data_IF_163364006610
#
_entry.id   IF_163364006610
#
_cell.length_a   1.000
_cell.length_b   1.000
_cell.length_c   1.000
_cell.angle_alpha   90.00
_cell.angle_beta   90.00
_cell.angle_gamma   90.00
#
_symmetry.space_group_name_H-M   'P 1'
#
loop_
_entity.id
_entity.type
_entity.pdbx_description
1 polymer ?
#
# COMPACT_ATOMS: atom_id res chain seq x y z
N UNK A 1 13.11 -16.87 9.52
CA UNK A 1 13.54 -16.69 10.39
C UNK A 1 13.23 -15.21 10.74
N UNK A 2 13.13 -14.91 12.02
CA UNK A 2 12.98 -13.38 12.03
C UNK A 2 14.05 -12.55 12.79
N UNK A 3 14.02 -11.33 12.85
CA UNK A 3 15.02 -10.48 13.12
C UNK A 3 14.90 -10.69 14.88
N UNK A 4 16.46 -10.70 14.92
CA UNK A 4 16.46 -11.10 16.61
C UNK A 4 16.04 -9.91 17.30
N UNK A 5 15.97 -10.28 18.76
CA UNK A 5 15.55 -9.37 19.73
C UNK A 5 16.42 -8.34 19.95
N UNK A 6 17.44 -8.70 19.89
CA UNK A 6 19.25 -7.49 19.68
C UNK A 6 18.88 -6.61 18.78
N UNK A 7 18.89 -7.07 17.27
CA UNK A 7 18.90 -6.68 16.14
C UNK A 7 17.68 -5.39 15.96
N UNK A 8 16.36 -5.68 17.18
CA UNK A 8 15.20 -5.16 17.26
C UNK A 8 15.46 -4.24 18.25
N UNK A 9 16.10 -4.24 19.12
CA UNK A 9 16.37 -3.00 20.10
C UNK A 9 17.32 -2.57 19.57
N UNK A 10 18.41 -2.46 18.76
CA UNK A 10 19.76 -0.96 17.77
C UNK A 10 18.42 -0.63 17.12
N UNK A 11 17.68 -1.42 16.51
CA UNK A 11 17.21 -0.93 14.92
C UNK A 11 16.26 0.18 15.82
N UNK A 12 15.70 0.33 16.74
CA UNK A 12 14.75 1.42 17.68
C UNK A 12 14.85 2.45 17.96
N UNK A 13 16.67 2.29 18.47
CA UNK A 13 17.38 3.35 18.58
C UNK A 13 18.28 3.92 17.62
N UNK A 14 18.22 3.58 16.50
CA UNK A 14 18.78 4.28 15.34
C UNK A 14 17.42 5.04 14.60
N UNK A 15 18.60 6.67 13.83
CA UNK A 15 17.30 7.61 13.48
C UNK A 15 16.55 6.66 12.50
N UNK A 16 15.35 7.14 11.76
CA UNK A 16 14.40 6.53 10.82
C UNK A 16 15.31 6.68 9.23
N UNK A 17 15.04 5.25 9.10
CA UNK A 17 15.79 4.71 7.78
C UNK A 17 15.12 6.05 6.15
N UNK A 18 15.48 6.31 5.37
CA UNK A 18 14.98 6.76 4.46
C UNK A 18 14.03 5.92 3.79
N UNK A 19 12.64 6.02 4.17
CA UNK A 19 11.69 5.50 3.45
C UNK A 19 10.96 6.14 1.75
N UNK A 20 11.30 5.32 1.07
CA UNK A 20 9.95 5.51 0.00
C UNK A 20 9.09 5.39 -0.40
N UNK A 21 8.20 5.47 -0.81
CA UNK A 21 7.09 4.77 -1.55
C UNK A 21 6.91 4.89 -3.00
N UNK A 22 6.08 3.58 -3.24
CA UNK A 22 5.66 3.32 -3.97
C UNK A 22 3.66 3.07 -4.27
N UNK A 23 3.25 3.73 -5.21
CA UNK A 23 1.70 4.02 -5.18
C UNK A 23 1.31 3.45 -6.49
N UNK A 24 0.71 2.31 -5.88
CA UNK A 24 0.37 1.10 -7.24
C UNK A 24 -1.05 2.17 -7.91
N UNK A 25 -1.27 2.51 -9.39
CA UNK A 25 -2.67 3.19 -9.45
C UNK A 25 -2.69 2.28 -11.33
N UNK A 26 -1.66 0.85 -11.83
CA UNK A 26 -2.15 0.41 -12.94
C UNK A 26 -3.36 -0.20 -12.89
N UNK A 27 -4.29 -0.77 -12.00
CA UNK A 27 -5.14 -1.80 -12.19
C UNK A 27 -6.06 -1.25 -13.13
N UNK A 28 -6.76 -2.20 -13.87
CA UNK A 28 -7.84 -2.42 -14.71
C UNK A 28 -8.99 -1.50 -14.06
N UNK A 29 -9.83 -0.61 -13.87
CA UNK A 29 -10.93 0.00 -13.25
C UNK A 29 -12.10 -0.66 -14.23
N UNK A 30 -12.17 -2.29 -14.37
CA UNK A 30 -13.46 -3.15 -14.74
C UNK A 30 -14.74 -3.41 -13.90
N UNK A 31 -14.72 -2.59 -12.55
CA UNK A 31 -16.00 -2.33 -11.46
C UNK A 31 -16.73 -0.95 -11.31
N UNK A 32 -15.60 0.32 -12.41
CA UNK A 32 -16.11 1.45 -12.20
C UNK A 32 -16.98 2.10 -13.25
N UNK A 33 -17.63 0.82 -14.12
CA UNK A 33 -18.61 1.34 -15.51
C UNK A 33 -17.55 2.19 -16.45
N UNK A 34 -16.22 1.74 -16.22
CA UNK A 34 -15.43 2.47 -17.53
C UNK A 34 -14.23 3.72 -16.72
N UNK A 35 -15.11 4.19 -15.82
CA UNK A 35 -14.44 5.66 -15.06
C UNK A 35 -13.18 4.91 -14.48
N UNK A 36 -11.95 5.67 -14.66
CA UNK A 36 -10.34 5.22 -14.36
C UNK A 36 -10.83 5.73 -12.68
N UNK A 37 -10.59 4.73 -11.86
CA UNK A 37 -10.84 5.43 -10.40
C UNK A 37 -9.43 6.03 -10.01
N UNK A 38 -8.97 6.29 -9.82
CA UNK A 38 -7.51 7.14 -9.59
C UNK A 38 -7.51 8.31 -10.14
N UNK A 39 -8.16 8.61 -11.18
CA UNK A 39 -8.50 9.61 -12.13
C UNK A 39 -9.98 10.67 -11.47
N UNK A 40 -10.88 9.08 -10.91
CA UNK A 40 -11.95 9.70 -10.38
C UNK A 40 -12.07 10.65 -9.11
N UNK A 41 -12.78 11.99 -9.24
CA UNK A 41 -12.78 13.06 -8.31
C UNK A 41 -13.45 12.96 -6.78
N UNK A 42 -12.96 13.47 -6.24
CA UNK A 42 -13.44 13.60 -5.00
C UNK A 42 -13.52 15.07 -4.54
N UNK A 43 -14.81 15.44 -4.02
CA UNK A 43 -14.65 16.97 -3.84
C UNK A 43 -13.36 17.83 -5.45
N UNK A 44 -13.74 17.51 -6.54
CA UNK A 44 -13.38 18.34 -7.55
C UNK A 44 -11.79 18.06 -7.72
N UNK A 45 -11.38 16.68 -7.02
CA UNK A 45 -9.77 16.52 -6.93
C UNK A 45 -9.79 15.17 -7.51
N UNK A 46 -8.73 15.05 -8.47
CA UNK A 46 -8.29 13.32 -8.55
C UNK A 46 -8.27 12.38 -7.30
N UNK A 47 -8.61 11.29 -7.27
CA UNK A 47 -8.23 10.27 -6.08
C UNK A 47 -6.78 9.85 -6.12
N UNK A 48 -6.13 9.94 -7.42
CA UNK A 48 -4.68 9.70 -7.15
C UNK A 48 -3.66 10.91 -6.53
N UNK A 49 -4.24 12.31 -6.92
CA UNK A 49 -3.32 13.37 -6.77
C UNK A 49 -3.73 13.65 -5.14
N UNK A 50 -4.81 13.33 -4.32
CA UNK A 50 -5.11 13.29 -2.92
C UNK A 50 -4.04 11.65 -2.43
N UNK A 51 -3.92 10.76 -2.86
CA UNK A 51 -3.47 9.75 -2.52
C UNK A 51 -2.02 10.68 -1.87
N UNK A 52 -1.33 11.26 -3.39
CA UNK A 52 0.29 11.40 -3.48
C UNK A 52 -0.08 12.34 -2.64
N UNK A 53 -0.54 13.65 -1.80
CA UNK A 53 -0.60 14.74 -1.31
C UNK A 53 -0.67 14.13 0.14
N UNK A 54 -0.78 12.71 0.59
CA UNK A 54 -0.93 12.65 2.07
C UNK A 54 0.20 12.13 2.04
N UNK A 55 1.11 11.40 1.30
CA UNK A 55 2.26 11.08 1.75
C UNK A 55 3.56 11.97 0.83
N UNK A 56 3.36 12.81 0.50
CA UNK A 56 4.23 14.68 0.04
C UNK A 56 4.27 15.18 1.57
N UNK A 57 3.37 15.15 2.05
CA UNK A 57 3.26 15.85 3.57
C UNK A 57 3.54 14.89 4.51
N UNK A 58 3.55 13.51 4.83
CA UNK A 58 4.58 12.96 5.75
C UNK A 58 6.06 13.09 5.66
N UNK A 59 6.18 13.20 6.71
CA UNK A 59 8.12 13.64 7.06
C UNK A 59 8.77 12.11 6.73
N UNK A 60 7.81 11.21 7.18
CA UNK A 60 8.12 9.45 7.53
C UNK A 60 8.91 9.32 6.16
N UNK A 61 8.13 9.58 5.08
CA UNK A 61 8.31 9.57 3.31
C UNK A 61 9.62 10.46 2.56
N UNK A 62 10.30 9.84 2.24
CA UNK A 62 11.44 11.15 1.54
C UNK A 62 11.00 10.94 -0.14
N UNK A 63 10.62 10.16 -0.84
CA UNK A 63 10.74 10.03 -1.96
C UNK A 63 9.26 9.18 -2.25
N UNK A 64 8.94 9.17 -3.49
CA UNK A 64 7.51 8.93 -3.93
C UNK A 64 7.55 8.53 -5.47
N UNK A 65 7.36 7.47 -6.16
CA UNK A 65 7.12 7.11 -6.93
C UNK A 65 5.88 6.45 -7.20
N UNK A 66 5.29 7.13 -8.97
CA UNK A 66 3.76 6.51 -8.74
C UNK A 66 3.89 5.67 -10.03
N UNK A 67 3.00 5.00 -10.09
CA UNK A 67 2.72 3.34 -10.45
C UNK A 67 1.88 3.63 -11.38
N UNK A 68 1.44 3.87 -12.87
CA UNK A 68 0.04 4.39 -13.75
C UNK A 68 0.06 3.03 -14.85
N UNK A 69 -0.85 3.56 -15.80
CA UNK A 69 -1.05 2.17 -16.75
C UNK A 69 -0.22 3.87 -17.98
N UNK A 70 0.04 3.18 -18.50
CA UNK A 70 0.81 3.45 -19.84
C UNK A 70 -0.19 4.52 -20.64
N UNK A 71 -1.55 5.16 -20.66
CA UNK A 71 -1.99 6.08 -21.18
C UNK A 71 -2.39 7.16 -20.30
N UNK A 72 -2.03 6.64 -18.83
CA UNK A 72 -2.07 7.81 -17.92
C UNK A 72 -0.82 8.58 -17.69
N UNK A 73 0.17 8.31 -18.16
CA UNK A 73 1.96 8.55 -17.30
C UNK A 73 1.86 10.21 -17.94
N UNK A 74 1.09 10.83 -19.24
CA UNK A 74 1.07 12.28 -19.24
C UNK A 74 -0.01 12.81 -18.04
N UNK A 75 -0.99 12.35 -17.70
CA UNK A 75 -1.77 12.89 -16.74
C UNK A 75 -1.59 13.34 -15.21
N UNK A 76 -0.64 11.89 -14.84
CA UNK A 76 -0.72 11.78 -13.80
C UNK A 76 0.68 12.32 -13.24
N UNK A 77 1.57 12.54 -14.40
CA UNK A 77 2.57 13.35 -14.42
C UNK A 77 2.40 14.84 -14.02
N UNK A 78 1.58 15.42 -14.82
CA UNK A 78 1.15 16.96 -14.73
C UNK A 78 0.51 16.74 -13.60
N UNK A 79 -0.51 16.36 -12.70
CA UNK A 79 -1.12 16.36 -11.12
C UNK A 79 -0.15 16.07 -10.26
N UNK A 80 1.00 15.37 -10.66
CA UNK A 80 2.63 15.01 -9.22
C UNK A 80 3.08 15.96 -9.43
N UNK A 81 2.98 17.18 -11.07
CA UNK A 81 4.61 17.87 -10.67
C UNK A 81 4.31 19.23 -9.26
N UNK A 82 3.03 19.56 -8.82
CA UNK A 82 3.62 19.95 -7.87
C UNK A 82 4.04 19.88 -6.48
N UNK A 83 4.52 17.73 -6.30
CA UNK A 83 4.30 17.39 -5.52
C UNK A 83 5.99 17.17 -5.29
N UNK A 84 7.16 17.86 -4.34
CA UNK A 84 8.54 18.18 -4.70
C UNK A 84 9.34 16.33 -4.22
N UNK A 85 8.16 15.61 -3.76
CA UNK A 85 8.63 14.16 -3.57
C UNK A 85 8.63 13.37 -4.45
N UNK A 86 8.23 13.68 -4.84
CA UNK A 86 7.80 12.61 -6.09
C UNK A 86 8.84 12.68 -7.56
N UNK A 87 9.54 11.79 -7.58
CA UNK A 87 10.47 11.85 -8.31
C UNK A 87 10.95 10.70 -9.48
N UNK A 88 9.53 10.02 -9.77
CA UNK A 88 9.30 9.41 -10.94
C UNK A 88 7.69 8.93 -11.48
N UNK A 89 7.16 9.03 -12.64
CA UNK A 89 5.77 8.29 -12.73
C UNK A 89 6.17 7.51 -13.88
N UNK A 90 5.84 5.96 -13.45
CA UNK A 90 6.14 5.13 -14.27
C UNK A 90 5.07 4.32 -15.03
N UNK A 91 5.42 3.50 -15.64
CA UNK A 91 4.23 2.95 -16.70
C UNK A 91 4.38 1.08 -15.51
N UNK A 92 2.76 0.59 -15.19
CA UNK A 92 2.69 -0.26 -14.36
C UNK A 92 3.18 -1.89 -15.33
N UNK A 93 3.26 -2.75 -14.90
CA UNK A 93 4.04 -4.59 -15.68
C UNK A 93 2.26 -4.92 -15.65
N UNK A 94 2.90 -6.20 -16.56
CA UNK A 94 1.02 -7.28 -16.53
C UNK A 94 0.51 -7.27 -15.51
N UNK A 95 0.76 -7.02 -14.06
CA UNK A 95 0.15 -7.73 -12.79
C UNK A 95 0.67 -6.70 -11.85
N UNK A 96 -0.02 -7.09 -10.41
CA UNK A 96 0.46 -6.33 -9.41
C UNK A 96 1.89 -6.32 -8.70
N UNK A 97 2.79 -7.51 -9.48
CA UNK A 97 3.78 -7.70 -8.91
C UNK A 97 4.48 -6.76 -9.30
N UNK A 98 4.56 -7.09 -10.81
CA UNK A 98 5.43 -6.56 -12.34
C UNK A 98 5.09 -5.06 -11.70
N UNK A 99 4.04 -4.69 -11.71
CA UNK A 99 3.85 -2.97 -11.19
C UNK A 99 4.88 -2.62 -10.19
N UNK A 100 4.84 -3.36 -8.79
CA UNK A 100 5.57 -3.12 -7.81
C UNK A 100 6.81 -3.05 -8.16
N UNK A 101 7.37 -3.93 -8.79
CA UNK A 101 9.13 -4.43 -9.44
C UNK A 101 9.39 -3.02 -10.14
N UNK A 102 8.45 -2.54 -11.48
CA UNK A 102 8.49 -1.14 -12.21
C UNK A 102 8.89 -0.22 -11.18
N UNK A 103 8.12 -0.01 -10.01
CA UNK A 103 8.19 1.29 -9.19
C UNK A 103 9.04 1.35 -8.10
N UNK A 104 9.81 -0.09 -7.59
CA UNK A 104 10.66 -0.21 -6.71
C UNK A 104 12.19 -0.06 -7.58
N UNK A 105 12.23 -0.41 -8.87
CA UNK A 105 13.56 -0.01 -9.68
C UNK A 105 13.48 1.51 -10.06
N UNK A 106 12.71 2.19 -9.86
CA UNK A 106 12.32 3.80 -10.07
C UNK A 106 13.06 4.37 -8.60
N UNK A 107 12.94 3.89 -7.99
CA UNK A 107 13.22 4.83 -6.03
C UNK A 107 14.45 4.30 -6.45
N UNK A 108 15.23 6.06 -5.70
CA UNK A 108 16.76 5.74 -5.81
C UNK A 108 17.25 4.85 -5.18
N UNK A 109 18.72 4.84 -4.89
CA UNK A 109 19.40 3.55 -3.99
C UNK A 109 19.69 4.11 -2.91
N UNK A 110 18.88 5.20 -2.41
CA UNK A 110 18.97 5.69 -1.13
C UNK A 110 17.69 5.34 0.13
N UNK A 111 17.24 4.74 -0.74
CA UNK A 111 15.81 3.80 0.05
C UNK A 111 16.20 2.89 0.62
N UNK A 112 16.44 2.74 1.96
CA UNK A 112 16.04 1.34 2.90
C UNK A 112 14.96 0.76 3.24
N UNK A 113 14.16 1.41 3.40
CA UNK A 113 12.68 0.98 3.79
C UNK A 113 11.86 1.64 2.42
N UNK A 114 10.92 0.47 2.04
CA UNK A 114 10.05 0.67 0.96
C UNK A 114 8.25 0.84 1.52
N UNK A 115 7.19 1.55 1.58
CA UNK A 115 5.75 1.72 1.83
C UNK A 115 5.30 1.35 0.20
N UNK A 116 4.18 0.15 -0.23
CA UNK A 116 3.68 -0.20 -1.24
C UNK A 116 2.69 0.41 -0.50
N UNK A 117 1.44 1.56 -1.68
CA UNK A 117 0.33 1.69 -1.50
C UNK A 117 -0.82 1.81 -2.29
N UNK A 118 -1.89 1.45 -2.39
CA UNK A 118 -2.53 1.50 -3.25
C UNK A 118 -2.99 2.79 -3.76
N UNK A 119 -2.79 3.46 -4.76
CA UNK A 119 -2.97 4.81 -5.71
C UNK A 119 -4.59 5.30 -4.92
N UNK A 120 -5.64 3.66 -4.80
CA UNK A 120 -7.27 4.20 -5.07
C UNK A 120 -7.55 4.43 -3.33
N UNK A 121 -6.55 4.48 -2.33
CA UNK A 121 -6.75 4.92 -0.55
C UNK A 121 -6.58 6.35 -0.36
N UNK A 122 -7.33 7.49 -0.87
CA UNK A 122 -7.20 8.65 -0.51
C UNK A 122 -7.62 9.49 0.49
N UNK A 123 -7.64 8.61 1.47
CA UNK A 123 -8.08 8.89 3.05
C UNK A 123 -6.90 8.24 3.82
N UNK A 124 -6.03 8.17 3.51
CA UNK A 124 -4.76 7.51 4.42
C UNK A 124 -4.21 8.57 5.11
N UNK A 125 -4.37 8.31 6.40
CA UNK A 125 -3.97 9.62 7.45
C UNK A 125 -2.48 9.68 7.35
N UNK A 126 -2.00 10.32 8.00
CA UNK A 126 -0.31 10.48 8.36
C UNK A 126 0.25 9.92 9.40
N UNK A 127 -0.96 9.80 10.65
CA UNK A 127 -0.65 8.81 12.26
C UNK A 127 -0.57 7.29 11.87
N UNK A 128 -1.23 6.89 10.59
CA UNK A 128 -1.26 5.50 10.11
C UNK A 128 0.08 5.11 9.10
N UNK A 129 0.26 6.12 8.23
CA UNK A 129 1.61 6.03 7.62
C UNK A 129 2.87 6.00 8.44
N UNK A 130 3.11 6.54 9.51
CA UNK A 130 4.20 7.17 10.12
C UNK A 130 4.58 5.55 11.00
N UNK A 131 3.29 5.99 12.02
CA UNK A 131 3.10 4.04 12.90
C UNK A 131 3.78 2.62 12.06
N UNK A 132 3.21 2.96 10.59
CA UNK A 132 3.93 1.62 10.17
C UNK A 132 5.13 1.61 9.36
N UNK A 133 5.55 2.71 9.02
CA UNK A 133 6.74 3.01 8.70
C UNK A 133 7.89 2.71 9.91
N UNK A 134 7.61 3.54 11.32
CA UNK A 134 8.50 3.20 12.24
C UNK A 134 8.40 1.60 12.81
N UNK A 135 6.99 0.67 12.41
CA UNK A 135 6.78 -0.73 13.49
C UNK A 135 7.95 -1.48 11.96
N UNK A 136 7.88 -0.95 10.71
CA UNK A 136 8.57 -1.66 9.41
C UNK A 136 10.06 -1.88 9.79
N UNK A 137 10.82 -0.05 9.82
CA UNK A 137 11.84 0.04 10.68
C UNK A 137 12.42 -0.68 12.06
N UNK A 138 11.45 -1.28 13.02
CA UNK A 138 11.72 -2.16 13.91
C UNK A 138 11.58 -3.66 13.79
N UNK A 139 10.94 -4.02 12.81
CA UNK A 139 10.63 -5.25 12.63
C UNK A 139 11.17 -6.00 11.51
N UNK A 140 11.39 -5.31 10.34
CA UNK A 140 11.63 -5.45 8.85
C UNK A 140 10.44 -5.32 8.05
N UNK A 141 9.20 -5.61 8.24
CA UNK A 141 8.23 -5.50 7.78
C UNK A 141 6.94 -5.10 8.47
N UNK A 142 5.45 -4.54 8.33
CA UNK A 142 4.74 -3.98 9.09
C UNK A 142 3.52 -3.96 7.87
N UNK A 143 2.45 -4.00 8.11
CA UNK A 143 1.02 -3.66 7.64
C UNK A 143 -0.04 -3.19 8.64
N UNK A 144 -0.77 -2.24 7.70
CA UNK A 144 -1.81 -1.79 9.02
C UNK A 144 -3.31 -3.02 8.57
N UNK A 145 -4.35 -3.10 9.47
CA UNK A 145 -5.24 -3.36 9.47
C UNK A 145 -6.23 -2.95 10.85
N UNK A 146 -7.38 -3.77 10.34
CA UNK A 146 -8.54 -3.08 11.28
C UNK A 146 -9.19 -4.36 11.36
N UNK A 147 -10.03 -4.22 12.83
CA UNK A 147 -10.84 -5.97 12.89
C UNK A 147 -11.95 -6.44 12.07
N UNK A 148 -11.65 -7.14 11.73
CA UNK A 148 -13.02 -8.18 10.80
C UNK A 148 -14.35 -7.36 11.54
N UNK A 149 -15.41 -6.74 11.14
CA UNK A 149 -16.71 -6.36 12.04
C UNK A 149 -17.79 -7.54 11.64
N UNK A 150 -17.75 -7.63 10.70
CA UNK A 150 -18.89 -8.94 10.05
C UNK A 150 -18.12 -10.56 10.47
N UNK A 151 -18.61 -11.46 10.47
CA UNK A 151 -18.52 -13.36 10.73
C UNK A 151 -18.10 -13.51 8.94
N UNK A 152 -16.95 -13.72 9.13
CA UNK A 152 -16.17 -14.35 8.03
C UNK A 152 -16.57 -15.90 8.01
N UNK A 153 -17.30 -16.43 6.62
CA UNK A 153 -17.49 -17.74 6.16
C UNK A 153 -15.92 -18.35 5.41
N UNK A 154 -15.84 -19.69 5.34
CA UNK A 154 -14.77 -19.90 4.31
C UNK A 154 -16.35 -20.80 3.61
N UNK A 155 -16.04 -20.65 2.07
CA UNK A 155 -17.19 -21.36 1.62
C UNK A 155 -16.31 -22.32 0.72
N UNK A 156 -16.51 -23.43 0.30
CA UNK A 156 -16.30 -24.16 -1.01
C UNK A 156 -17.63 -24.86 -1.43
N UNK A 157 -17.55 -24.92 -3.13
CA UNK A 157 -18.46 -25.16 -3.64
C UNK A 157 -19.94 -24.54 -3.12
N UNK A 158 -19.94 -23.16 -2.80
CA UNK A 158 -20.99 -22.88 -2.33
C UNK A 158 -21.72 -23.19 -0.69
N UNK A 159 -21.02 -23.85 -0.09
CA UNK A 159 -21.20 -24.45 1.14
C UNK A 159 -20.20 -24.35 1.95
N UNK A 160 -20.69 -23.88 3.10
CA UNK A 160 -19.77 -23.50 4.27
C UNK A 160 -18.92 -24.47 5.00
N UNK A 161 -18.02 -24.47 5.22
CA UNK A 161 -16.57 -25.31 5.30
C UNK A 161 -15.97 -25.37 7.00
N UNK A 162 -16.52 -23.76 7.08
CA UNK A 162 -15.89 -23.54 8.42
C UNK A 162 -16.18 -22.21 8.76
N UNK A 163 -16.26 -21.11 10.18
CA UNK A 163 -15.77 -20.26 10.57
C UNK A 163 -14.80 -19.74 11.19
N UNK A 164 -13.79 -19.13 11.24
CA UNK A 164 -12.55 -18.49 11.77
C UNK A 164 -13.10 -17.53 13.40
N UNK A 165 -12.49 -17.85 14.13
CA UNK A 165 -12.18 -17.02 14.92
C UNK A 165 -12.79 -15.51 14.59
N UNK A 166 -13.76 -14.19 14.33
CA UNK A 166 -13.22 -13.13 13.82
C UNK A 166 -12.02 -12.08 14.42
N UNK A 167 -12.05 -12.53 15.80
CA UNK A 167 -11.07 -11.68 17.09
C UNK A 167 -9.25 -12.13 16.54
N UNK A 168 -9.67 -13.14 15.50
CA UNK A 168 -7.84 -13.49 15.20
C UNK A 168 -7.36 -12.97 13.80
N UNK A 169 -8.65 -12.28 13.18
CA UNK A 169 -9.06 -11.34 11.74
C UNK A 169 -8.76 -10.28 11.93
N UNK A 170 -7.93 -9.64 10.61
CA UNK A 170 -7.91 -8.46 10.41
C UNK A 170 -7.65 -8.44 8.98
N UNK A 171 -8.65 -6.96 8.51
CA UNK A 171 -8.90 -6.81 6.78
C UNK A 171 -7.40 -6.00 6.95
N UNK A 172 -6.59 -6.45 5.95
CA UNK A 172 -5.26 -5.38 5.80
C UNK A 172 -5.72 -4.20 5.00
N UNK A 173 -4.95 -3.20 5.42
CA UNK A 173 -4.62 -1.97 4.59
C UNK A 173 -3.23 -1.74 4.03
N UNK A 174 -3.32 -0.86 3.39
CA UNK A 174 -1.96 0.01 2.70
C UNK A 174 -1.94 1.41 3.33
N UNK A 175 -0.38 1.47 3.80
CA UNK A 175 0.57 0.82 3.12
C UNK A 175 1.00 -0.10 3.96
N UNK A 176 1.12 -1.23 2.91
CA UNK A 176 2.57 -2.07 3.68
C UNK A 176 3.85 -1.65 3.01
N UNK A 177 4.71 -1.99 4.32
CA UNK A 177 6.15 -1.12 4.21
C UNK A 177 7.00 -2.14 5.20
N UNK A 178 8.06 -2.65 4.03
CA UNK A 178 8.72 -3.65 3.81
C UNK A 178 10.76 -2.74 4.36
N UNK A 179 11.69 -3.27 4.92
CA UNK A 179 12.89 -3.46 4.15
C UNK A 179 12.72 -3.55 2.94
N UNK A 180 13.77 -2.61 2.29
CA UNK A 180 14.01 -2.48 0.59
C UNK A 180 14.70 -3.89 0.02
N UNK A 181 15.31 -4.71 0.09
CA UNK A 181 15.81 -5.47 0.19
C UNK A 181 15.02 -6.78 0.48
N UNK A 182 14.35 -7.08 1.25
CA UNK A 182 13.68 -7.94 1.89
C UNK A 182 12.68 -7.82 0.68
N UNK A 183 11.57 -7.07 -0.02
CA UNK A 183 10.75 -6.83 -0.46
C UNK A 183 11.31 -7.25 -1.77
N UNK A 184 12.11 -6.49 -2.54
CA UNK A 184 12.54 -7.09 -3.46
C UNK A 184 13.11 -8.60 -4.09
N UNK A 185 13.70 -8.62 -2.80
CA UNK A 185 14.10 -10.74 -2.71
C UNK A 185 12.80 -11.26 -2.73
N UNK A 186 11.74 -10.87 -1.63
CA UNK A 186 9.99 -11.62 -1.79
C UNK A 186 9.90 -11.65 -3.34
N UNK A 187 9.40 -10.70 -3.86
CA UNK A 187 9.08 -10.38 -5.06
C UNK A 187 9.79 -10.83 -5.91
N UNK A 188 10.69 -11.05 -6.43
CA UNK A 188 11.62 -11.51 -7.15
C UNK A 188 11.86 -13.10 -7.03
N UNK A 189 11.48 -13.83 -6.00
CA UNK A 189 11.04 -15.29 -5.50
C UNK A 189 9.88 -15.56 -6.34
N UNK A 190 8.60 -15.04 -5.80
CA UNK A 190 7.29 -15.01 -6.05
C UNK A 190 7.39 -15.24 -7.59
N UNK A 191 7.95 -14.49 -8.38
CA UNK A 191 8.12 -14.94 -9.59
C UNK A 191 8.42 -16.07 -10.25
N UNK A 192 9.47 -16.02 -10.06
CA UNK A 192 10.71 -17.89 -9.81
C UNK A 192 10.32 -19.05 -9.46
N UNK A 193 9.16 -18.99 -8.97
CA UNK A 193 8.50 -20.10 -7.94
C UNK A 193 6.84 -19.86 -8.57
N UNK A 194 6.38 -19.29 -9.12
CA UNK A 194 5.16 -19.14 -9.62
C UNK A 194 4.37 -18.96 -8.54
N UNK A 195 4.64 -18.29 -7.59
CA UNK A 195 3.78 -18.10 -6.60
C UNK A 195 2.14 -17.18 -6.63
N UNK A 196 1.28 -17.58 -6.58
CA UNK A 196 -0.04 -16.54 -6.15
C UNK A 196 0.04 -16.06 -5.18
N UNK A 197 0.23 -14.71 -4.60
CA UNK A 197 0.25 -13.32 -3.72
C UNK A 197 -1.15 -12.55 -3.98
N UNK A 198 -1.50 -12.49 -2.73
CA UNK A 198 -2.47 -11.51 -2.82
C UNK A 198 -2.24 -10.14 -2.86
N UNK A 199 -1.00 -9.76 -1.73
CA UNK A 199 -0.73 -8.79 -1.91
C UNK A 199 0.90 -8.52 -1.47
N UNK A 200 1.82 -7.59 -1.22
CA UNK A 200 2.77 -7.53 -0.47
C UNK A 200 3.52 -8.27 0.64
N UNK A 201 2.41 -8.10 1.66
CA UNK A 201 2.53 -9.43 2.61
C UNK A 201 2.90 -10.68 2.33
N UNK A 202 1.79 -11.06 1.61
CA UNK A 202 2.03 -12.48 1.49
C UNK A 202 2.92 -13.20 0.37
N UNK A 203 3.85 -12.04 -0.29
CA UNK A 203 4.84 -12.19 -0.75
C UNK A 203 5.94 -12.62 0.49
N UNK A 204 6.03 -11.71 1.23
CA UNK A 204 7.43 -11.55 2.15
C UNK A 204 7.03 -13.15 3.04
N UNK A 205 6.11 -13.20 3.47
CA UNK A 205 4.96 -14.17 4.61
C UNK A 205 5.50 -15.41 3.52
N UNK A 206 5.67 -16.13 2.73
CA UNK A 206 5.88 -17.34 1.76
C UNK A 206 7.21 -17.63 1.99
N UNK A 207 8.58 -16.35 2.34
CA UNK A 207 9.75 -16.78 2.50
C UNK A 207 9.43 -16.61 4.06
N UNK A 208 8.89 -17.11 4.69
CA UNK A 208 9.31 -17.10 6.23
C UNK A 208 9.02 -16.33 7.12
N UNK A 209 9.27 -15.08 6.73
CA UNK A 209 9.19 -13.51 7.06
C UNK A 209 7.95 -13.14 7.90
N UNK A 210 8.09 -12.52 9.38
CA UNK A 210 7.08 -12.05 9.61
C UNK A 210 6.58 -10.96 9.66
N UNK A 211 5.26 -10.19 9.45
CA UNK A 211 4.70 -8.98 9.34
C UNK A 211 3.90 -8.34 10.48
N UNK A 212 4.53 -7.52 10.86
CA UNK A 212 3.64 -7.22 12.49
C UNK A 212 2.21 -5.94 12.08
N UNK A 213 1.68 -6.70 12.03
CA UNK A 213 0.14 -5.57 11.92
C UNK A 213 0.16 -4.45 13.15
N UNK A 214 -0.17 -3.52 12.72
CA UNK A 214 -0.35 -1.75 13.44
C UNK A 214 -1.77 -1.53 13.33
N UNK A 215 -2.36 -0.86 14.22
CA UNK A 215 -3.50 -0.58 13.58
C UNK A 215 -3.49 0.44 13.23
N UNK A 216 -5.15 0.15 11.88
CA UNK A 216 -5.32 0.75 10.59
C UNK A 216 -6.29 1.87 10.89
N UNK A 217 -6.89 2.29 10.19
CA UNK A 217 -8.16 3.15 10.17
C UNK A 217 -8.83 2.76 9.30
N UNK A 218 -10.14 2.25 9.27
CA UNK A 218 -11.85 2.44 8.98
C UNK A 218 -11.81 3.75 7.98
N UNK A 219 -11.55 4.87 7.67
CA UNK A 219 -11.50 5.23 7.03
C UNK A 219 -10.74 5.94 5.85
N UNK A 220 -9.15 4.84 5.81
CA UNK A 220 -8.72 4.46 4.78
C UNK A 220 -9.16 3.57 4.13
N UNK A 221 -10.59 3.49 3.13
CA UNK A 221 -10.91 2.98 2.50
C UNK A 221 -10.39 2.90 1.42
N UNK A 222 -10.63 1.93 0.52
CA UNK A 222 -10.56 1.79 -0.95
C UNK A 222 -11.40 1.81 -1.79
N UNK A 223 -11.52 2.90 -2.83
CA UNK A 223 -11.95 2.92 -3.96
C UNK A 223 -12.50 1.72 -5.06
N UNK A 224 -13.45 1.15 -4.83
CA UNK A 224 -13.58 0.31 -6.07
C UNK A 224 -14.85 0.62 -6.64
N UNK A 225 -15.68 1.07 -6.39
CA UNK A 225 -17.33 0.74 -6.73
C UNK A 225 -17.40 2.70 -6.80
N UNK A 226 -18.83 2.87 -7.67
CA UNK A 226 -18.73 4.37 -7.41
C UNK A 226 -19.33 4.50 -5.80
N UNK A 227 -20.12 3.90 -5.56
CA UNK A 227 -20.08 3.67 -3.77
C UNK A 227 -19.60 4.21 -2.94
N UNK A 228 -18.39 4.07 -3.26
CA UNK A 228 -17.10 4.37 -2.39
C UNK A 228 -16.15 5.88 -2.38
N UNK A 229 -16.59 6.21 -3.46
CA UNK A 229 -16.44 7.70 -3.94
C UNK A 229 -17.73 8.49 -2.98
N UNK A 230 -18.60 7.94 -2.98
CA UNK A 230 -19.84 9.15 -1.96
C UNK A 230 -19.00 8.70 -0.74
N UNK A 231 -18.55 7.37 -0.10
CA UNK A 231 -18.33 7.36 1.51
C UNK A 231 -17.09 8.34 1.46
N UNK A 232 -16.29 8.25 0.41
CA UNK A 232 -14.73 9.07 0.76
C UNK A 232 -15.80 10.15 0.62
N UNK A 233 -16.52 10.96 -0.13
CA UNK A 233 -17.16 12.80 0.02
C UNK A 233 -17.36 12.69 1.40
N UNK A 234 -18.23 12.04 2.20
CA UNK A 234 -19.00 11.93 3.37
C UNK A 234 -17.76 12.08 4.70
N UNK A 235 -16.64 11.33 4.42
CA UNK A 235 -15.41 10.81 5.15
C UNK A 235 -14.86 12.11 5.40
N UNK A 236 -14.48 12.95 4.17
CA UNK A 236 -13.73 14.19 4.09
C UNK A 236 -14.55 15.13 4.28
N UNK A 237 -16.08 15.05 4.12
CA UNK A 237 -16.33 16.66 5.27
C UNK A 237 -16.63 16.64 6.66
N UNK A 238 -16.62 14.88 7.73
CA UNK A 238 -16.48 14.54 9.05
C UNK A 238 -15.14 15.16 9.29
N UNK A 239 -13.83 15.40 8.46
CA UNK A 239 -12.63 15.43 8.98
C UNK A 239 -12.27 17.05 8.83
N UNK A 240 -12.91 17.81 8.14
CA UNK A 240 -12.89 19.57 8.39
C UNK A 240 -13.33 19.97 9.56
#
# INVERSE_FOLDING_TARGET
MGISRYTRLVRRMLPLDHCGVVIVAAGNATRMGGIDKTMALIHGEPVIARTVREFQNCDAIKEIVDVTRSDLIMPVSDLCHPFSKVTAVVVGGENRVASVQNGLNALSSKVHLVAVHDGARPLISFEVIDRTVRAAHTYGAAAPGVPVKDTIKVVAGGVVTSTPDRKTLQAVQTPQVFDFDLLRGALKKAVEMGWEITDDCSAVEMLGMRVRMVEGDEKNIKITTPMDLKIAEMLLEEMQ
#
